data_IF_615652349557
#
_entry.id   IF_615652349557
#
_cell.length_a   1.000
_cell.length_b   1.000
_cell.length_c   1.000
_cell.angle_alpha   90.00
_cell.angle_beta   90.00
_cell.angle_gamma   90.00
#
_symmetry.space_group_name_H-M   'P 1'
#
loop_
_entity.id
_entity.type
_entity.pdbx_description
1 polymer ?
#
# COMPACT_ATOMS: atom_id res chain seq x y z
N UNK A 1 -17.47 -1.59 19.78
CA UNK A 1 -17.01 -0.60 19.66
C UNK A 1 -16.43 -0.27 17.84
N UNK A 2 -15.24 -1.15 17.81
CA UNK A 2 -14.77 -0.90 16.14
C UNK A 2 -15.82 -1.50 15.39
N UNK A 3 -16.19 -2.68 15.35
CA UNK A 3 -17.17 -3.46 14.84
C UNK A 3 -18.23 -2.34 14.38
N UNK A 4 -19.19 -0.89 14.81
CA UNK A 4 -19.63 -0.41 14.35
C UNK A 4 -19.43 0.60 13.59
N UNK A 5 -18.30 1.31 14.07
CA UNK A 5 -17.50 2.40 12.70
C UNK A 5 -17.34 1.66 11.26
N UNK A 6 -16.74 0.75 11.50
CA UNK A 6 -16.16 -0.11 10.05
C UNK A 6 -17.45 -0.04 9.24
N UNK A 7 -18.38 -0.76 10.07
CA UNK A 7 -19.89 -0.46 9.42
C UNK A 7 -20.20 0.85 9.07
N UNK A 8 -20.36 1.68 9.22
CA UNK A 8 -20.46 3.23 8.68
C UNK A 8 -19.92 3.69 7.86
N UNK A 9 -18.88 3.61 7.65
CA UNK A 9 -17.92 3.86 6.50
C UNK A 9 -18.19 2.79 5.26
N UNK A 10 -18.62 1.64 5.53
CA UNK A 10 -19.06 0.48 4.63
C UNK A 10 -20.44 1.37 4.25
N UNK A 11 -21.14 2.28 4.50
CA UNK A 11 -22.31 2.74 4.30
C UNK A 11 -22.17 3.84 3.19
N UNK A 12 -21.37 4.58 3.53
CA UNK A 12 -20.87 5.62 2.50
C UNK A 12 -20.46 5.13 1.00
N UNK A 13 -20.01 3.63 1.12
CA UNK A 13 -18.96 2.84 -0.02
C UNK A 13 -18.10 2.89 -0.50
N UNK A 14 -17.23 3.38 0.57
CA UNK A 14 -15.62 3.35 0.82
C UNK A 14 -14.81 2.94 1.59
N UNK A 15 -14.76 2.08 1.73
CA UNK A 15 -13.80 1.50 2.95
C UNK A 15 -12.76 0.00 2.33
N UNK A 16 -11.74 0.18 2.35
CA UNK A 16 -11.03 -0.98 1.65
C UNK A 16 -9.95 -0.93 2.35
N UNK A 17 -9.84 -1.79 3.53
CA UNK A 17 -8.91 -2.43 4.66
C UNK A 17 -7.26 -3.35 3.90
N UNK A 18 -6.78 -3.07 3.45
CA UNK A 18 -5.72 -4.12 2.88
C UNK A 18 -4.53 -4.12 3.93
N UNK A 19 -4.54 -4.94 4.50
CA UNK A 19 -3.86 -5.60 5.40
C UNK A 19 -2.34 -6.53 4.48
N UNK A 20 -1.11 -6.25 4.11
CA UNK A 20 -0.05 -7.14 4.09
C UNK A 20 0.77 -7.42 4.90
N UNK A 21 1.92 -8.11 4.55
CA UNK A 21 3.09 -8.62 5.15
C UNK A 21 4.28 -9.09 4.20
N UNK A 22 5.15 -8.90 4.61
CA UNK A 22 6.55 -9.44 3.33
C UNK A 22 6.49 -11.10 2.71
N UNK A 23 6.34 -11.27 1.65
CA UNK A 23 5.71 -12.12 1.34
C UNK A 23 4.54 -13.25 1.84
N UNK A 24 3.77 -12.74 2.13
CA UNK A 24 2.71 -13.77 3.05
C UNK A 24 3.54 -14.70 4.28
N UNK A 25 4.39 -14.47 4.70
CA UNK A 25 4.74 -15.09 5.83
C UNK A 25 3.66 -15.56 7.04
N UNK A 26 3.94 -16.67 7.27
CA UNK A 26 2.98 -17.69 8.43
C UNK A 26 3.81 -16.81 9.72
N UNK A 27 2.50 -17.10 10.59
CA UNK A 27 2.71 -16.60 12.01
C UNK A 27 3.76 -17.55 13.03
N UNK A 28 4.30 -16.84 13.61
CA UNK A 28 5.12 -16.19 13.75
C UNK A 28 5.51 -15.31 12.35
N UNK A 29 5.86 -14.32 11.71
CA UNK A 29 6.18 -13.72 11.11
C UNK A 29 7.64 -12.76 11.60
N UNK A 30 9.16 -13.55 10.96
CA UNK A 30 10.35 -13.19 11.90
C UNK A 30 11.21 -11.98 10.85
N UNK A 31 10.75 -11.92 9.97
CA UNK A 31 11.08 -10.39 9.01
C UNK A 31 12.02 -9.72 9.48
N UNK A 32 13.27 -9.71 8.93
CA UNK A 32 14.39 -8.55 9.47
C UNK A 32 13.74 -7.04 9.03
N UNK A 33 13.68 -6.06 9.90
CA UNK A 33 13.61 -4.88 9.36
C UNK A 33 13.84 -4.38 8.22
N UNK A 34 15.10 -4.58 7.39
CA UNK A 34 15.83 -4.91 5.78
C UNK A 34 14.57 -6.22 5.11
N UNK A 35 14.05 -6.51 5.17
CA UNK A 35 13.09 -7.43 4.89
C UNK A 35 12.28 -7.04 4.76
N UNK A 36 11.34 -6.32 6.00
CA UNK A 36 9.91 -5.69 5.58
C UNK A 36 10.54 -4.74 4.64
N UNK A 37 11.27 -3.83 4.41
CA UNK A 37 11.60 -2.81 3.40
C UNK A 37 11.74 -3.29 2.21
N UNK A 38 12.25 -4.16 1.79
CA UNK A 38 12.54 -4.95 0.55
C UNK A 38 11.30 -5.51 0.10
N UNK A 39 10.70 -5.80 1.15
CA UNK A 39 9.21 -6.90 0.69
C UNK A 39 8.05 -5.73 -0.07
N UNK A 40 7.85 -4.47 0.50
CA UNK A 40 7.07 -3.64 0.60
C UNK A 40 6.43 -3.32 -0.51
N UNK A 41 7.03 -3.36 -1.72
CA UNK A 41 6.87 -3.18 -3.17
C UNK A 41 5.47 -3.47 -3.99
N UNK A 42 5.37 -5.03 -3.97
CA UNK A 42 4.29 -5.35 -4.32
C UNK A 42 3.06 -5.47 -3.59
N UNK A 43 3.21 -5.45 -2.27
CA UNK A 43 1.54 -5.14 -1.04
C UNK A 43 1.07 -3.37 -1.47
N UNK A 44 2.52 -2.51 -2.00
CA UNK A 44 2.38 -1.40 -1.79
C UNK A 44 1.33 -0.79 -3.27
N UNK A 45 2.08 -1.80 -4.14
CA UNK A 45 1.66 -1.79 -6.03
C UNK A 45 0.30 -2.14 -5.77
N UNK A 46 -0.17 -3.09 -4.96
CA UNK A 46 -1.50 -4.10 -5.53
C UNK A 46 -2.37 -3.23 -4.77
N UNK A 47 -1.94 -2.32 -3.76
CA UNK A 47 -3.01 -1.49 -2.68
C UNK A 47 -3.29 0.11 -3.62
N UNK A 48 -2.11 0.53 -4.42
CA UNK A 48 -1.91 1.45 -5.17
C UNK A 48 -3.15 0.90 -6.56
N UNK A 49 -3.05 0.41 -7.13
CA UNK A 49 -4.14 -0.79 -8.40
C UNK A 49 -5.43 -0.21 -7.56
N UNK A 50 -6.25 -0.61 -7.09
CA UNK A 50 -7.28 -0.93 -6.22
C UNK A 50 -7.94 -0.05 -5.27
N UNK A 51 -6.83 1.22 -4.94
CA UNK A 51 -7.27 1.63 -4.11
C UNK A 51 -8.34 2.56 -4.09
N UNK A 52 -9.26 2.98 -3.08
CA UNK A 52 -10.41 3.84 -3.55
C UNK A 52 -10.50 4.84 -2.39
N UNK A 53 -11.71 5.36 -2.60
CA UNK A 53 -11.96 6.34 -0.99
C UNK A 53 -11.58 5.50 0.24
N UNK A 54 -11.37 6.19 0.79
CA UNK A 54 -11.17 6.14 2.54
C UNK A 54 -10.67 4.30 2.46
N UNK A 55 -9.77 4.12 1.82
CA UNK A 55 -8.94 3.31 1.62
C UNK A 55 -7.88 3.14 2.82
N UNK A 56 -7.15 1.89 3.52
CA UNK A 56 -6.39 2.22 4.34
C UNK A 56 -5.18 0.79 4.16
N UNK A 57 -4.04 1.07 3.84
CA UNK A 57 -3.14 0.24 3.86
C UNK A 57 -2.51 -0.04 5.16
N UNK A 58 -2.55 -1.36 5.90
CA UNK A 58 -1.81 -1.71 6.64
C UNK A 58 0.04 -2.79 6.44
N UNK A 59 1.11 -2.58 6.50
CA UNK A 59 1.82 -3.77 6.47
C UNK A 59 2.65 -3.47 7.69
N UNK A 60 2.83 -4.91 8.24
CA UNK A 60 3.30 -4.91 9.66
C UNK A 60 3.41 -6.26 10.30
N UNK A 61 4.40 -6.72 10.85
CA UNK A 61 5.34 -7.86 11.08
C UNK A 61 4.56 -8.76 11.88
N UNK A 62 4.19 -7.79 13.26
CA UNK A 62 3.40 -8.23 14.18
C UNK A 62 2.23 -7.21 14.40
N UNK A 63 1.15 -7.77 14.93
CA UNK A 63 0.30 -6.76 15.81
C UNK A 63 0.82 -6.65 17.12
N UNK A 64 1.28 -7.02 18.00
CA UNK A 64 1.93 -6.75 19.23
C UNK A 64 3.09 -5.67 18.94
N UNK A 65 2.81 -4.72 19.90
CA UNK A 65 4.06 -3.44 20.34
C UNK A 65 4.97 -3.94 21.13
N UNK A 66 6.04 -4.34 20.87
CA UNK A 66 7.32 -4.98 21.58
C UNK A 66 7.82 -4.51 22.66
N UNK A 67 7.80 -3.13 22.40
CA UNK A 67 8.10 -2.09 23.66
C UNK A 67 6.83 -0.89 24.21
N UNK A 68 6.21 -0.98 25.29
CA UNK A 68 5.53 0.17 26.12
C UNK A 68 6.45 1.19 26.09
N UNK A 69 6.17 2.35 24.94
CA UNK A 69 7.11 3.29 25.26
C UNK A 69 7.42 3.80 23.23
N UNK A 70 7.71 3.30 22.58
CA UNK A 70 7.93 3.63 20.95
C UNK A 70 6.39 3.51 20.56
N UNK A 71 5.88 4.43 19.79
CA UNK A 71 5.29 4.29 18.86
C UNK A 71 5.64 4.14 17.53
N UNK A 72 5.50 2.73 17.57
CA UNK A 72 6.08 1.48 16.39
C UNK A 72 5.44 1.87 14.80
N UNK A 73 4.93 3.06 14.45
CA UNK A 73 4.71 3.66 13.55
C UNK A 73 5.66 4.70 12.56
N UNK A 74 6.70 4.02 12.77
CA UNK A 74 8.10 4.96 12.06
C UNK A 74 8.36 4.11 10.55
N UNK A 75 7.84 4.94 9.53
CA UNK A 75 7.87 4.74 7.93
C UNK A 75 9.03 5.40 7.42
N UNK A 76 9.63 6.80 8.32
CA UNK A 76 11.06 7.40 7.74
C UNK A 76 12.41 5.88 7.38
N UNK A 77 12.13 5.14 7.14
CA UNK A 77 13.36 3.96 6.59
C UNK A 77 12.05 3.76 5.24
N UNK A 78 11.00 3.91 4.75
CA UNK A 78 10.36 3.93 3.40
C UNK A 78 10.24 4.65 2.53
N UNK A 79 11.68 4.76 1.52
CA UNK A 79 10.98 5.67 0.41
C UNK A 79 10.01 6.25 -0.03
N UNK A 80 9.02 5.35 -0.39
CA UNK A 80 8.22 4.94 -1.21
C UNK A 80 6.98 5.80 0.25
N UNK A 81 7.37 5.60 0.91
CA UNK A 81 6.15 6.76 1.90
C UNK A 81 6.59 8.16 2.30
N UNK A 82 7.88 8.57 1.81
CA UNK A 82 8.15 10.03 1.85
C UNK A 82 7.42 10.74 1.09
N UNK A 83 7.10 10.20 -0.22
CA UNK A 83 6.53 10.55 -1.87
C UNK A 83 4.64 11.54 -2.07
N UNK A 84 4.78 12.49 -1.77
CA UNK A 84 3.50 12.70 -2.32
C UNK A 84 2.96 12.10 -3.54
N UNK A 85 1.74 11.26 -2.67
CA UNK A 85 1.26 10.33 -4.09
C UNK A 85 0.18 11.25 -5.08
N UNK A 86 -0.58 11.89 -4.52
CA UNK A 86 -1.86 13.41 -4.87
C UNK A 86 -2.76 11.96 -5.57
N UNK A 87 -4.03 12.59 -5.85
CA UNK A 87 -5.24 11.87 -6.26
C UNK A 87 -5.19 11.06 -7.49
N UNK A 88 -5.84 9.96 -7.49
CA UNK A 88 -5.75 8.68 -8.77
C UNK A 88 -6.59 10.12 -9.88
N UNK A 89 -5.73 9.52 -11.08
CA UNK A 89 -6.17 10.18 -12.51
C UNK A 89 -6.94 10.01 -13.33
N UNK A 90 -7.21 8.61 -12.21
CA UNK A 90 -8.79 7.77 -13.26
C UNK A 90 -8.41 6.49 -12.66
N UNK A 91 -9.60 5.11 -12.94
CA UNK A 91 -8.99 4.02 -12.82
C UNK A 91 -7.99 3.79 -12.75
N UNK A 92 -7.60 2.37 -12.73
CA UNK A 92 -6.88 1.29 -13.19
C UNK A 92 -6.95 0.75 -14.40
N UNK A 93 -6.05 0.82 -15.21
CA UNK A 93 -6.04 -0.23 -16.59
C UNK A 93 -5.59 -1.06 -16.45
N UNK A 94 -5.49 -2.40 -17.24
CA UNK A 94 -5.62 -3.50 -17.16
C UNK A 94 -4.52 -3.46 -19.09
N UNK A 95 -3.09 -4.12 -18.90
CA UNK A 95 -2.34 -3.52 -20.13
C UNK A 95 -2.19 -5.65 -20.27
N UNK A 96 -2.62 -5.88 -21.08
CA UNK A 96 -2.79 -7.37 -21.45
C UNK A 96 -3.18 -8.77 -20.71
N UNK A 97 -2.67 -9.12 -19.96
CA UNK A 97 -3.32 -10.50 -19.48
C UNK A 97 -2.96 -10.15 -17.80
N UNK A 98 -1.58 -9.87 -17.24
CA UNK A 98 -0.96 -9.81 -15.91
C UNK A 98 -0.76 -8.67 -15.59
N UNK A 99 -0.76 -7.78 -16.16
CA UNK A 99 -0.13 -6.44 -16.41
C UNK A 99 -1.33 -5.05 -15.70
N UNK A 100 -1.12 -4.49 -14.35
CA UNK A 100 -2.21 -3.86 -14.29
C UNK A 100 -1.23 -2.04 -14.08
N UNK A 101 -1.78 -0.83 -14.43
CA UNK A 101 -1.27 0.48 -13.99
C UNK A 101 -2.29 1.19 -13.78
N UNK A 102 -1.76 1.86 -12.55
CA UNK A 102 -2.89 3.51 -12.36
C UNK A 102 -1.72 4.72 -12.21
N UNK A 103 -1.91 5.55 -12.59
CA UNK A 103 -1.91 6.84 -12.27
C UNK A 103 -2.25 8.05 -11.77
N UNK A 104 -1.70 8.46 -10.67
CA UNK A 104 -1.62 9.27 -9.75
C UNK A 104 -1.16 10.77 -10.11
N UNK A 105 -1.63 11.55 -9.19
CA UNK A 105 -0.66 13.05 -9.38
C UNK A 105 0.85 13.40 -9.57
N UNK A 106 1.26 12.37 -8.78
CA UNK A 106 2.78 12.38 -8.52
C UNK A 106 3.30 10.96 -8.54
N UNK A 107 2.70 10.10 -9.05
CA UNK A 107 3.07 8.49 -9.14
C UNK A 107 2.45 8.00 -10.55
N UNK A 108 3.00 7.56 -10.94
CA UNK A 108 2.68 6.18 -11.82
C UNK A 108 3.37 4.72 -11.19
N UNK A 109 2.14 3.64 -11.12
CA UNK A 109 2.61 2.66 -10.58
C UNK A 109 2.40 1.74 -11.72
N UNK A 110 2.79 0.18 -11.74
CA UNK A 110 2.35 -0.59 -12.70
C UNK A 110 2.81 -1.89 -12.28
N UNK A 111 2.60 -3.00 -11.97
CA UNK A 111 2.64 -4.30 -11.85
C UNK A 111 2.61 -5.06 -12.53
N UNK A 112 2.87 -6.17 -12.49
CA UNK A 112 2.84 -7.40 -13.43
C UNK A 112 2.52 -8.68 -12.07
N UNK A 113 1.44 -9.07 -12.04
CA UNK A 113 0.38 -10.14 -11.38
C UNK A 113 1.17 -11.91 -11.48
N UNK A 114 1.96 -12.01 -12.71
CA UNK A 114 2.36 -13.42 -12.75
C UNK A 114 4.51 -13.35 -12.21
N UNK A 115 4.86 -11.88 -12.68
CA UNK A 115 6.34 -12.11 -12.09
C UNK A 115 6.59 -11.12 -10.94
N UNK A 116 5.48 -10.38 -10.73
CA UNK A 116 6.00 -9.94 -9.31
C UNK A 116 6.82 -8.44 -9.47
N UNK A 117 6.96 -7.94 -11.17
CA UNK A 117 7.78 -6.86 -11.10
C UNK A 117 6.76 -5.55 -10.82
N UNK A 118 7.39 -4.83 -10.12
CA UNK A 118 6.66 -3.53 -9.85
C UNK A 118 7.55 -2.20 -10.34
N UNK A 119 7.18 -1.35 -11.16
CA UNK A 119 7.62 -0.33 -11.19
C UNK A 119 6.65 1.10 -10.48
N UNK A 120 7.71 1.55 -9.70
CA UNK A 120 7.03 3.29 -9.08
C UNK A 120 7.79 4.39 -9.79
N UNK A 121 7.18 4.81 -10.88
CA UNK A 121 7.32 6.17 -11.56
C UNK A 121 7.42 7.51 -11.18
N UNK A 122 7.71 7.74 -10.09
CA UNK A 122 7.63 9.57 -9.69
C UNK A 122 7.07 10.64 -11.43
N UNK A 123 6.32 11.56 -11.28
CA UNK A 123 5.52 12.43 -11.99
C UNK A 123 5.71 13.80 -11.18
N UNK A 124 6.79 14.26 -12.04
CA UNK A 124 6.63 16.19 -11.78
C UNK A 124 5.52 16.69 -12.43
N UNK A 125 4.84 17.42 -11.74
CA UNK A 125 2.86 17.56 -12.42
C UNK A 125 4.19 19.00 -12.92
N UNK A 126 3.60 19.82 -14.15
CA UNK A 126 3.93 20.45 -14.44
C UNK A 126 3.00 22.22 -13.94
N UNK A 127 3.35 22.76 -12.86
CA UNK A 127 2.40 23.90 -12.27
C UNK A 127 2.39 24.64 -13.12
N UNK A 128 1.20 24.48 -13.90
CA UNK A 128 0.29 25.47 -14.72
C UNK A 128 -0.10 26.66 -14.07
#
# INVERSE_FOLDING_TARGET
>A
ATIQLGREALFKDKLVHFNSIPWNCGWPCLATEQQMLDGIDVPLAVFLIMVENNAYFNYLKNPKVHNAGQWEWDASGIPEMQMPLGPPLGPPVKIGTSVFARSFLHLNVKIDLATEEVTFTPVTPNLL
#
